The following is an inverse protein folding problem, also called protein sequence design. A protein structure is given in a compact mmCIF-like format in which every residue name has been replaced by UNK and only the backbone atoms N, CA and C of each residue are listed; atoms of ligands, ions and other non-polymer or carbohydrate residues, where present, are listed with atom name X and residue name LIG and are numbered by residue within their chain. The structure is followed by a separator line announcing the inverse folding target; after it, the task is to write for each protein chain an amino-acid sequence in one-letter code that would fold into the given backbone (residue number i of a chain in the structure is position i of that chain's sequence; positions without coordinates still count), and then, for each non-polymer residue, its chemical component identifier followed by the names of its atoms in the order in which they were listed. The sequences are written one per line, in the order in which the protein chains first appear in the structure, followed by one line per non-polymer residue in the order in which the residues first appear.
data_IF_079777731112
#
_entry.id   IF_079777731112
#
_cell.length_a   1.000
_cell.length_b   1.000
_cell.length_c   1.000
_cell.angle_alpha   90.00
_cell.angle_beta   90.00
_cell.angle_gamma   90.00
#
_symmetry.space_group_name_H-M   'P 1'
#
loop_
_entity.id
_entity.type
_entity.pdbx_description
1 polymer ?
#
# COMPACT_ATOMS: atom_id res chain seq x y z
N UNK A 1 7.12 2.39 -19.48
CA UNK A 1 7.15 3.58 -18.87
C UNK A 1 5.29 3.96 -18.67
N UNK A 2 4.90 3.96 -17.15
CA UNK A 2 4.15 3.97 -16.77
C UNK A 2 3.75 5.67 -16.66
N UNK A 3 3.12 6.99 -17.12
CA UNK A 3 2.77 7.70 -16.58
C UNK A 3 1.90 7.42 -15.92
N UNK A 4 2.03 7.99 -14.42
CA UNK A 4 0.69 8.46 -13.41
C UNK A 4 0.25 9.64 -14.10
N UNK A 5 -0.53 9.72 -14.67
CA UNK A 5 -1.01 10.73 -14.82
C UNK A 5 -1.95 11.28 -14.05
N UNK A 6 -2.20 12.19 -13.40
CA UNK A 6 -3.14 12.90 -12.18
C UNK A 6 -4.11 13.66 -13.04
N UNK A 7 -4.97 13.10 -13.03
CA UNK A 7 -6.49 13.48 -13.61
C UNK A 7 -7.29 13.80 -12.64
N UNK A 8 -7.93 15.44 -13.04
CA UNK A 8 -8.85 15.93 -11.95
C UNK A 8 -9.73 16.41 -12.82
N UNK A 9 -10.91 16.05 -12.65
CA UNK A 9 -12.20 16.33 -12.99
C UNK A 9 -13.21 17.51 -11.62
N UNK A 10 -13.66 18.88 -12.61
CA UNK A 10 -13.99 19.63 -11.42
C UNK A 10 -15.84 20.30 -11.72
N UNK A 11 -15.70 20.15 -11.24
CA UNK A 11 -17.89 21.09 -11.04
C UNK A 11 -17.34 22.23 -11.60
N UNK A 12 -17.89 22.82 -12.57
CA UNK A 12 -18.11 24.02 -12.98
C UNK A 12 -19.51 24.89 -12.53
N UNK A 13 -20.54 24.58 -11.92
CA UNK A 13 -21.87 25.09 -11.64
C UNK A 13 -21.76 25.80 -10.55
N UNK A 14 -20.55 25.53 -9.66
CA UNK A 14 -20.63 26.23 -8.42
C UNK A 14 -19.62 27.83 -8.89
N UNK A 15 -19.66 28.92 -7.83
CA UNK A 15 -18.60 30.09 -7.77
C UNK A 15 -17.42 29.67 -7.83
N UNK A 16 -16.95 28.40 -6.95
CA UNK A 16 -16.13 27.93 -6.70
C UNK A 16 -15.24 26.52 -7.70
N UNK A 17 -14.20 26.48 -8.01
CA UNK A 17 -13.98 25.08 -8.90
C UNK A 17 -13.97 24.11 -7.89
N UNK A 18 -14.92 22.98 -7.62
CA UNK A 18 -14.57 22.00 -6.67
C UNK A 18 -14.35 21.03 -7.41
N UNK A 19 -12.78 19.85 -7.43
CA UNK A 19 -12.91 19.07 -7.48
C UNK A 19 -13.28 17.84 -7.30
N UNK A 20 -14.36 17.07 -7.89
CA UNK A 20 -15.29 16.20 -7.85
C UNK A 20 -14.78 14.55 -8.17
N UNK A 21 -13.42 14.41 -8.20
CA UNK A 21 -13.23 13.47 -8.81
C UNK A 21 -11.57 13.55 -9.01
N UNK A 22 -11.02 12.76 -8.75
CA UNK A 22 -9.52 12.66 -8.72
C UNK A 22 -8.79 11.05 -9.20
N UNK A 23 -7.89 11.11 -10.31
CA UNK A 23 -7.61 9.53 -10.53
C UNK A 23 -6.65 8.67 -8.93
N UNK A 24 -5.92 9.87 -7.91
CA UNK A 24 -5.49 9.10 -6.76
C UNK A 24 -6.28 8.48 -5.50
N UNK A 25 -7.67 9.11 -6.54
CA UNK A 25 -8.94 8.30 -5.30
C UNK A 25 -8.87 7.02 -5.60
N UNK A 26 -8.58 6.15 -6.35
CA UNK A 26 -8.78 5.16 -7.29
C UNK A 26 -7.53 4.15 -7.56
N UNK A 27 -6.50 3.92 -6.48
CA UNK A 27 -5.54 3.30 -6.77
C UNK A 27 -5.32 2.08 -7.66
N UNK A 28 -4.77 1.60 -8.22
CA UNK A 28 -4.79 0.62 -8.77
C UNK A 28 -3.45 -0.50 -7.95
N UNK A 29 -2.45 -0.50 -8.49
CA UNK A 29 -1.25 -1.47 -7.61
C UNK A 29 -0.48 -0.65 -7.22
N UNK A 30 -0.63 0.55 -6.99
CA UNK A 30 0.54 1.82 -6.79
C UNK A 30 -0.17 2.99 -6.21
N UNK A 31 0.48 3.29 -4.95
CA UNK A 31 0.34 4.33 -4.38
C UNK A 31 1.44 5.82 -4.47
N UNK A 32 1.52 6.66 -4.71
CA UNK A 32 2.87 7.22 -4.25
C UNK A 32 2.90 8.00 -3.32
N UNK A 33 3.93 9.18 -2.95
CA UNK A 33 4.14 9.92 -1.59
C UNK A 33 2.97 10.55 -1.35
N UNK A 34 2.75 10.81 0.06
CA UNK A 34 1.91 11.81 0.22
C UNK A 34 -0.06 10.99 -0.41
N UNK A 35 0.18 10.59 -0.82
CA UNK A 35 -1.14 9.49 -1.52
C UNK A 35 -1.67 9.07 -0.39
N UNK A 36 -2.65 8.90 0.66
CA UNK A 36 -3.30 7.95 1.98
C UNK A 36 -4.05 6.70 0.64
N UNK A 37 -3.95 5.25 1.25
CA UNK A 37 -4.47 4.65 1.51
C UNK A 37 -5.55 4.59 2.40
N UNK A 38 -7.28 4.50 1.87
CA UNK A 38 -7.86 4.74 2.96
C UNK A 38 -9.02 2.86 3.16
N UNK A 39 -9.40 3.75 4.10
CA UNK A 39 -10.69 2.16 4.68
C UNK A 39 -11.37 1.80 3.15
N UNK A 40 -11.95 2.57 2.10
CA UNK A 40 -12.63 2.59 0.73
C UNK A 40 -11.67 2.20 -0.19
N UNK A 41 -10.48 2.23 -0.05
CA UNK A 41 -8.96 2.14 -1.35
C UNK A 41 -8.85 0.75 -0.93
N UNK A 42 -8.24 0.12 -2.38
CA UNK A 42 -7.48 -1.09 -2.04
C UNK A 42 -6.19 -1.30 -3.35
N UNK A 43 -4.64 -1.51 -2.55
CA UNK A 43 -3.99 -1.56 -4.34
C UNK A 43 -4.60 -3.60 -4.56
N UNK A 44 -4.36 -3.51 -6.24
CA UNK A 44 -4.52 -4.65 -6.64
C UNK A 44 -3.50 -4.94 -7.24
N UNK A 45 -2.86 -5.86 -6.97
CA UNK A 45 -1.58 -6.25 -8.37
C UNK A 45 -1.92 -6.29 -9.73
N UNK A 46 -1.30 -6.39 -10.44
CA UNK A 46 -1.42 -6.94 -11.55
C UNK A 46 -1.69 -8.64 -11.93
N UNK A 47 -1.67 -8.89 -12.83
CA UNK A 47 -1.93 -10.31 -13.11
C UNK A 47 -0.10 -11.07 -13.26
N UNK A 48 0.44 -10.21 -14.21
CA UNK A 48 1.63 -10.83 -14.22
C UNK A 48 2.75 -9.43 -14.51
N UNK A 49 3.92 -10.10 -14.54
CA UNK A 49 4.96 -8.78 -14.52
C UNK A 49 4.41 -8.07 -16.53
N UNK A 50 3.85 -8.85 -17.37
CA UNK A 50 3.58 -8.37 -18.61
C UNK A 50 2.12 -8.09 -18.70
N UNK A 51 1.11 -8.61 -17.90
CA UNK A 51 -0.12 -8.67 -18.01
C UNK A 51 -0.49 -7.99 -16.99
N UNK A 52 -1.04 -6.04 -17.55
CA UNK A 52 -1.50 -5.30 -16.34
C UNK A 52 -3.09 -5.50 -15.85
N UNK A 53 -3.89 -6.68 -16.39
CA UNK A 53 -5.29 -6.43 -16.07
C UNK A 53 -5.15 -7.42 -14.39
N UNK A 54 -6.34 -6.85 -13.81
CA UNK A 54 -6.11 -7.15 -11.93
C UNK A 54 -5.63 -8.68 -11.84
N UNK A 55 -4.94 -8.37 -10.99
CA UNK A 55 -4.47 -10.05 -10.28
C UNK A 55 -4.97 -10.41 -9.09
N UNK A 56 -4.77 -11.17 -8.57
CA UNK A 56 -5.20 -11.59 -7.40
C UNK A 56 -4.42 -11.27 -6.11
N UNK A 57 -3.69 -10.68 -5.89
CA UNK A 57 -3.23 -9.92 -4.19
C UNK A 57 -3.86 -8.08 -4.31
N UNK A 58 -4.07 -8.65 -2.87
CA UNK A 58 -5.08 -7.07 -2.55
C UNK A 58 -4.25 -6.80 -1.10
N UNK A 59 -3.70 -4.91 -1.44
CA UNK A 59 -3.04 -4.85 0.09
C UNK A 59 -4.79 -3.88 0.63
N UNK A 60 -5.04 -4.06 1.91
CA UNK A 60 -6.49 -2.80 2.02
C UNK A 60 -6.56 -3.33 3.70
N UNK A 61 -7.07 -2.56 4.21
CA UNK A 61 -7.75 -2.49 5.67
C UNK A 61 -8.79 -3.25 5.73
N UNK A 62 -8.57 -4.29 7.01
CA UNK A 62 -9.85 -5.01 6.76
C UNK A 62 -10.86 -4.53 7.93
N UNK A 63 -11.57 -5.38 8.69
CA UNK A 63 -12.59 -4.91 9.82
C UNK A 63 -12.28 -4.78 11.02
N UNK A 64 -11.18 -5.25 11.56
CA UNK A 64 -10.73 -5.47 12.55
C UNK A 64 -9.61 -3.98 12.67
N UNK A 65 -9.55 -3.18 11.38
CA UNK A 65 -8.91 -1.81 11.61
C UNK A 65 -7.33 -1.93 10.60
N UNK A 66 -6.81 -3.33 10.76
CA UNK A 66 -5.94 -3.82 10.33
C UNK A 66 -5.11 -3.61 8.66
N UNK A 67 -4.17 -3.13 8.48
CA UNK A 67 -3.38 -3.53 7.25
C UNK A 67 -2.96 -4.64 6.70
N UNK A 68 -3.96 -5.38 5.70
CA UNK A 68 -3.80 -6.56 5.41
C UNK A 68 -2.97 -6.83 4.10
N UNK A 69 -2.38 -8.03 3.66
CA UNK A 69 -2.10 -8.60 1.98
C UNK A 69 -3.08 -9.91 2.06
N UNK A 70 -3.91 -9.74 1.60
CA UNK A 70 -4.83 -10.98 0.56
C UNK A 70 -4.16 -11.82 -0.41
N UNK A 71 -4.47 -13.21 -0.93
CA UNK A 71 -4.32 -13.57 -1.86
C UNK A 71 -6.47 -14.00 -2.51
N UNK A 72 -6.84 -13.47 -3.28
CA UNK A 72 -7.99 -13.74 -3.44
C UNK A 72 -8.25 -14.13 -4.88
N UNK A 73 -8.01 -15.45 -5.56
CA UNK A 73 -8.23 -16.06 -6.71
C UNK A 73 -9.67 -16.84 -6.59
N UNK A 74 -9.95 -17.45 -7.90
CA UNK A 74 -11.07 -17.76 -8.37
C UNK A 74 -11.93 -19.11 -7.44
N UNK A 75 -10.89 -19.64 -6.69
CA UNK A 75 -11.58 -20.87 -6.17
C UNK A 75 -11.38 -20.66 -4.71
N UNK A 76 -10.05 -20.10 -4.48
CA UNK A 76 -9.78 -19.80 -2.79
C UNK A 76 -9.49 -18.05 -2.48
N UNK A 77 -9.77 -17.80 -1.45
CA UNK A 77 -8.85 -16.55 -0.85
C UNK A 77 -8.50 -16.81 0.27
N UNK A 78 -7.16 -15.94 0.64
CA UNK A 78 -6.45 -16.58 1.89
C UNK A 78 -5.77 -14.95 2.20
N UNK A 79 -5.96 -14.70 3.26
CA UNK A 79 -5.35 -13.58 3.93
C UNK A 79 -4.02 -14.10 4.85
N UNK A 80 -2.95 -13.83 4.02
CA UNK A 80 -1.35 -14.29 5.02
C UNK A 80 -0.83 -13.18 5.71
N UNK A 81 -0.95 -12.11 5.56
CA UNK A 81 -0.23 -10.58 5.92
C UNK A 81 -1.64 -10.38 6.83
N UNK A 82 -0.76 -9.47 8.20
CA UNK A 82 -0.12 -9.89 8.92
C UNK A 82 0.17 -11.77 9.35
N UNK A 83 1.12 -12.05 9.67
CA UNK A 83 1.28 -13.47 10.07
C UNK A 83 0.18 -13.77 11.16
N UNK A 84 -0.59 -14.81 10.99
CA UNK A 84 -1.38 -15.34 12.52
C UNK A 84 -0.90 -15.01 13.24
N UNK A 85 0.35 -15.49 13.79
CA UNK A 85 0.74 -15.50 14.96
C UNK A 85 1.33 -14.16 15.73
N UNK A 86 1.18 -13.37 15.07
CA UNK A 86 1.38 -11.46 15.55
C UNK A 86 -0.31 -10.92 15.67
N UNK A 87 -0.97 -11.27 15.43
CA UNK A 87 -2.60 -10.81 15.18
C UNK A 87 -3.08 -10.78 16.19
N UNK A 88 -2.55 -11.52 17.82
CA UNK A 88 -3.10 -11.61 18.77
C UNK A 88 -2.84 -10.82 19.80
N UNK A 89 -1.80 -9.70 19.78
CA UNK A 89 -1.26 -9.43 21.22
C UNK A 89 -1.10 -7.96 20.67
N UNK A 90 -2.00 -7.20 20.98
CA UNK A 90 -2.54 -5.34 20.91
C UNK A 90 -1.93 -4.92 22.36
N UNK A 91 -0.93 -5.61 23.10
CA UNK A 91 -0.42 -5.64 24.05
C UNK A 91 0.99 -5.05 24.44
N UNK A 92 1.44 -3.79 23.44
CA UNK A 92 2.59 -2.96 23.83
C UNK A 92 2.53 -2.31 24.86
N UNK A 93 2.76 -2.97 25.97
CA UNK A 93 3.27 -2.95 27.08
C UNK A 93 3.42 -4.26 28.03
N UNK A 94 4.47 -4.65 28.13
CA UNK A 94 4.97 -6.53 28.46
C UNK A 94 5.41 -7.47 28.21
N UNK A 95 5.93 -6.82 26.36
CA UNK A 95 6.42 -7.70 25.93
C UNK A 95 6.15 -8.78 25.19
N UNK A 96 5.08 -9.36 24.48
CA UNK A 96 4.61 -10.42 24.04
C UNK A 96 3.99 -10.11 23.18
N UNK A 97 3.88 -8.81 22.40
CA UNK A 97 3.05 -8.28 21.00
C UNK A 97 3.58 -8.12 19.51
N UNK A 98 2.79 -8.00 18.54
CA UNK A 98 3.24 -7.45 17.07
C UNK A 98 3.29 -5.34 17.12
N UNK A 99 3.00 -5.08 18.54
CA UNK A 99 2.92 -3.62 18.29
C UNK A 99 1.55 -2.87 17.25
N UNK A 100 0.84 -3.84 16.74
CA UNK A 100 -0.55 -3.17 15.66
C UNK A 100 -1.74 -3.17 16.59
N UNK A 101 -2.31 -1.96 16.27
CA UNK A 101 -3.38 -1.27 16.92
C UNK A 101 -4.41 -2.05 16.04
N UNK A 102 -5.34 -2.68 16.38
CA UNK A 102 -7.30 -2.55 16.11
C UNK A 102 -7.89 -1.51 16.59
N UNK A 103 -7.58 -0.46 17.66
CA UNK A 103 -8.74 0.60 18.23
C UNK A 103 -8.21 1.39 17.49
N UNK A 104 -7.70 1.84 16.56
CA UNK A 104 -7.83 2.83 15.60
C UNK A 104 -8.23 2.77 14.68
N UNK A 105 -9.64 3.19 14.21
CA UNK A 105 -10.01 3.04 13.06
C UNK A 105 -10.45 4.06 12.08
N UNK A 106 -9.50 4.85 11.67
CA UNK A 106 -8.86 5.64 10.87
C UNK A 106 -8.66 5.09 9.67
N UNK A 107 -8.06 4.01 9.42
CA UNK A 107 -7.81 2.87 8.08
C UNK A 107 -7.12 4.08 7.36
N UNK A 108 -5.82 4.46 7.73
CA UNK A 108 -5.16 5.48 6.42
C UNK A 108 -3.40 4.94 6.75
N UNK A 109 -3.29 4.73 5.63
CA UNK A 109 -1.64 4.42 5.25
C UNK A 109 -0.77 5.17 4.44
N UNK A 110 0.26 5.93 4.27
CA UNK A 110 0.80 6.61 3.88
C UNK A 110 2.49 6.64 3.52
N UNK A 111 2.82 6.53 2.29
CA UNK A 111 4.44 6.79 2.09
C UNK A 111 4.55 7.79 2.35
N UNK A 112 5.82 8.70 2.61
CA UNK A 112 6.02 10.03 2.73
C UNK A 112 7.59 9.79 1.73
N UNK A 113 7.99 11.09 1.08
CA UNK A 113 8.94 11.68 0.31
C UNK A 113 10.43 11.25 0.93
N UNK A 114 10.30 10.48 2.11
CA UNK A 114 11.52 10.17 2.39
C UNK A 114 11.50 8.63 2.45
N UNK A 115 10.56 8.08 2.11
CA UNK A 115 10.47 6.48 2.41
C UNK A 115 10.07 5.74 3.46
N UNK A 116 9.29 7.05 4.67
CA UNK A 116 8.55 6.07 5.78
C UNK A 116 6.98 5.70 5.00
N UNK A 117 6.59 4.61 5.81
CA UNK A 117 5.20 4.37 5.75
C UNK A 117 5.02 4.22 6.87
N UNK A 118 3.56 5.05 7.09
CA UNK A 118 2.65 4.51 8.35
C UNK A 118 1.83 4.41 8.19
N UNK A 119 1.14 3.66 8.75
CA UNK A 119 -0.40 3.17 8.87
C UNK A 119 -1.18 3.20 10.36
N UNK A 120 -2.40 3.68 10.38
CA UNK A 120 -3.07 4.02 11.70
C UNK A 120 -3.20 2.99 12.57
N UNK A 121 -2.60 1.43 11.90
CA UNK A 121 -2.75 0.47 12.71
C UNK A 121 -1.49 0.07 13.35
N UNK A 122 -1.02 1.31 13.57
CA UNK A 122 0.52 1.02 14.06
C UNK A 122 2.14 0.80 13.52
N UNK A 123 1.74 -0.45 12.21
CA UNK A 123 2.41 -0.44 10.71
C UNK A 123 3.37 0.77 10.70
N UNK A 124 4.20 0.68 10.68
CA UNK A 124 5.86 1.55 10.05
C UNK A 124 6.60 0.67 9.28
N UNK A 125 6.96 1.32 8.22
CA UNK A 125 8.08 0.78 7.42
C UNK A 125 9.40 1.96 7.11
N UNK A 126 10.09 1.59 7.18
CA UNK A 126 11.17 2.98 6.25
C UNK A 126 12.05 1.82 5.28
N UNK A 127 12.57 2.79 3.85
CA UNK A 127 13.25 1.86 3.21
C UNK A 127 14.47 2.17 3.26
N UNK A 128 15.21 1.06 2.64
CA UNK A 128 17.13 1.22 2.69
C UNK A 128 17.35 2.45 2.73
N UNK A 129 17.06 3.31 1.75
CA UNK A 129 17.76 4.79 1.35
C UNK A 129 16.71 5.94 2.49
N UNK A 130 16.16 5.34 3.33
CA UNK A 130 15.41 6.43 4.14
C UNK A 130 16.04 7.60 4.50
N UNK A 131 15.45 8.97 3.95
CA UNK A 131 15.83 10.44 4.49
C UNK A 131 16.50 10.89 3.52
N UNK A 132 16.56 10.71 2.33
CA UNK A 132 16.40 11.05 0.65
C UNK A 132 15.45 11.41 0.21
N UNK A 133 15.13 12.73 -0.24
CA UNK A 133 14.25 12.57 -1.22
C UNK A 133 14.50 12.27 -2.64
N UNK A 134 13.51 11.53 -2.57
CA UNK A 134 13.98 10.52 -4.16
C UNK A 134 12.11 10.51 -4.77
N UNK A 135 12.45 10.71 -5.84
CA UNK A 135 11.19 9.44 -6.33
C UNK A 135 10.62 8.71 -5.81
N UNK A 136 9.33 8.02 -5.48
CA UNK A 136 9.46 6.88 -4.44
C UNK A 136 7.76 6.47 -5.15
N UNK A 137 7.32 5.07 -4.85
CA UNK A 137 6.16 4.10 -5.09
C UNK A 137 6.17 3.22 -4.28
N UNK A 138 5.48 2.72 -3.54
CA UNK A 138 4.82 1.55 -3.02
C UNK A 138 3.77 0.95 -4.06
N UNK A 139 4.32 -0.36 -4.68
CA UNK A 139 3.78 -1.12 -5.22
C UNK A 139 3.30 -2.36 -5.20
N UNK A 140 2.01 -2.89 -4.76
CA UNK A 140 1.64 -4.34 -5.15
C UNK A 140 2.08 -5.37 -6.12
N UNK A 141 2.82 -5.92 -5.97
CA UNK A 141 3.83 -6.77 -7.21
C UNK A 141 2.85 -7.86 -7.29
N UNK A 142 2.68 -8.61 -8.81
CA UNK A 142 1.74 -9.52 -9.06
C UNK A 142 2.50 -11.07 -7.81
N UNK A 143 3.84 -11.24 -7.41
CA UNK A 143 3.86 -11.95 -6.81
C UNK A 143 3.11 -12.03 -5.17
N UNK A 144 2.76 -10.60 -4.99
CA UNK A 144 1.61 -10.66 -3.84
C UNK A 144 2.65 -10.01 -2.78
N UNK A 145 4.00 -9.52 -3.16
CA UNK A 145 4.72 -8.54 -2.28
C UNK A 145 4.58 -7.03 -2.49
N UNK A 146 4.21 -6.13 -1.03
CA UNK A 146 4.17 -5.07 -1.53
C UNK A 146 5.78 -4.08 -1.24
N UNK A 147 5.87 -3.41 -2.20
CA UNK A 147 7.16 -3.25 -2.73
C UNK A 147 7.53 -1.41 -2.48
N UNK A 148 8.13 -0.96 -1.48
CA UNK A 148 8.65 0.45 -1.77
C UNK A 148 10.02 0.53 -3.03
N UNK A 149 9.83 1.12 -4.34
CA UNK A 149 10.82 1.40 -5.25
C UNK A 149 11.22 2.93 -4.61
N UNK A 150 12.34 3.10 -5.52
CA UNK A 150 13.08 4.30 -5.30
C UNK A 150 13.79 4.78 -6.62
N UNK A 151 13.74 6.14 -7.16
CA UNK A 151 14.15 6.49 -8.52
C UNK A 151 15.29 7.83 -8.07
N UNK A 152 16.30 8.24 -8.52
CA UNK A 152 16.53 9.24 -8.49
C UNK A 152 16.98 9.95 -9.47
N UNK A 153 16.65 11.12 -9.36
CA UNK A 153 16.35 12.04 -10.55
C UNK A 153 17.34 12.06 -12.05
N UNK A 154 17.07 11.61 -12.74
CA UNK A 154 17.47 12.07 -14.09
C UNK A 154 17.96 10.43 -14.23
N UNK A 155 17.54 9.32 -13.72
CA UNK A 155 17.78 8.27 -13.78
C UNK A 155 16.40 7.95 -14.73
N UNK A 156 16.82 6.20 -15.05
CA UNK A 156 15.93 5.92 -15.64
C UNK A 156 14.95 4.48 -14.64
N UNK A 157 15.93 4.05 -14.28
CA UNK A 157 15.35 2.74 -13.46
C UNK A 157 14.77 3.09 -12.04
N UNK A 158 14.02 2.50 -11.78
CA UNK A 158 13.66 2.32 -10.44
C UNK A 158 14.28 0.71 -10.09
N UNK A 159 14.77 1.17 -8.71
CA UNK A 159 15.06 0.12 -7.60
C UNK A 159 14.30 0.12 -6.31
N UNK A 160 14.33 -1.54 -5.50
CA UNK A 160 13.47 -1.85 -4.62
C UNK A 160 14.76 -1.24 -3.27
N UNK A 161 13.88 -0.24 -2.97
CA UNK A 161 14.55 0.38 -1.39
C UNK A 161 13.56 -0.64 -0.16
N UNK A 162 12.50 -1.27 -0.97
CA UNK A 162 12.28 -2.51 0.60
C UNK A 162 11.11 -2.77 -0.04
N UNK A 163 10.77 -4.35 0.81
CA UNK A 163 9.85 -5.27 0.64
C UNK A 163 9.22 -5.59 1.91
N UNK A 164 7.69 -5.60 2.12
CA UNK A 164 7.32 -6.55 3.02
C UNK A 164 6.26 -7.38 2.90
N UNK A 165 6.94 -9.00 2.40
CA UNK A 165 6.20 -9.96 2.26
C UNK A 165 5.98 -11.42 3.80
N UNK A 166 4.84 -11.37 3.60
CA UNK A 166 4.49 -12.55 4.34
C UNK A 166 4.97 -14.06 3.49
N UNK A 167 5.54 -15.00 3.66
CA UNK A 167 5.85 -16.24 3.05
C UNK A 167 4.53 -16.49 4.14
N UNK A 168 4.08 -18.28 3.51
CA UNK A 168 5.34 -19.37 3.28
C UNK A 168 4.78 -19.68 1.38
N UNK A 169 5.79 -20.26 0.63
CA UNK A 169 5.85 -20.53 0.12
C UNK A 169 5.44 -22.05 -0.21
N UNK A 170 4.34 -21.95 -1.25
CA UNK A 170 3.95 -23.67 -1.55
C UNK A 170 5.23 -24.71 -1.54
N UNK A 171 5.10 -25.36 -0.71
CA UNK A 171 5.94 -26.67 -0.79
C UNK A 171 4.96 -27.33 -1.40
#
# INVERSE_FOLDING_TARGET
MRLLLISLFYNRNSSSEVVIWQSLDFPTDTLLPGQPLTKSGSLVSSRSGSNYSSGFHRLFFDFENVLRIMYQGPQVSSVYRPDPWLQNNNFGNGGAGNGRSTYIDSRVAVLDDLGYLVSSDNFNFRSTDYGTVLQRRLTLDHDGSARVYSKKDGEEKWTMAGEFRSHPSPK
#
